data_IF_719551254113
#
_entry.id   IF_719551254113
#
_cell.length_a   1.000
_cell.length_b   1.000
_cell.length_c   1.000
_cell.angle_alpha   90.00
_cell.angle_beta   90.00
_cell.angle_gamma   90.00
#
_symmetry.space_group_name_H-M   'P 1'
#
loop_
_entity.id
_entity.type
_entity.pdbx_description
1 polymer ?
#
# COMPACT_ATOMS: atom_id res chain seq x y z
N UNK A 1 -14.19 -20.13 4.33
CA UNK A 1 -14.19 -19.26 3.77
C UNK A 1 -13.11 -19.45 2.79
N UNK A 2 -13.36 -19.53 1.24
CA UNK A 2 -12.28 -20.00 0.48
C UNK A 2 -11.52 -18.50 0.20
N UNK A 3 -10.30 -18.49 -0.79
CA UNK A 3 -9.77 -16.98 -1.39
C UNK A 3 -11.04 -16.50 -2.47
N UNK A 4 -11.58 -17.56 -2.98
CA UNK A 4 -12.83 -16.93 -4.35
C UNK A 4 -13.58 -16.91 -3.50
N UNK A 5 -14.24 -17.30 -2.18
CA UNK A 5 -15.75 -16.24 -1.61
C UNK A 5 -14.65 -14.72 -0.96
N UNK A 6 -13.71 -14.46 -0.50
CA UNK A 6 -13.37 -13.20 -0.01
C UNK A 6 -13.19 -12.47 -1.51
N UNK A 7 -12.57 -12.49 -2.83
CA UNK A 7 -12.14 -12.24 -3.95
C UNK A 7 -13.64 -11.72 -4.29
N UNK A 8 -14.92 -12.40 -4.18
CA UNK A 8 -16.45 -12.11 -4.74
C UNK A 8 -16.83 -10.97 -3.72
N UNK A 9 -16.60 -11.61 -2.38
CA UNK A 9 -16.96 -10.47 -1.42
C UNK A 9 -16.50 -8.64 -1.65
N UNK A 10 -15.08 -8.59 -2.21
CA UNK A 10 -15.11 -7.17 -2.36
C UNK A 10 -15.74 -7.21 -3.59
N UNK A 11 -15.54 -8.01 -4.58
CA UNK A 11 -15.84 -7.49 -5.71
C UNK A 11 -17.52 -6.52 -5.68
N UNK A 12 -18.06 -7.56 -4.91
CA UNK A 12 -19.80 -6.68 -4.43
C UNK A 12 -19.78 -5.75 -3.63
N UNK A 13 -18.61 -5.98 -3.05
CA UNK A 13 -18.86 -4.60 -1.83
C UNK A 13 -18.31 -3.16 -2.61
N UNK A 14 -17.60 -3.31 -3.59
CA UNK A 14 -17.10 -2.66 -4.39
C UNK A 14 -17.51 -1.62 -5.44
N UNK A 15 -18.42 -2.76 -6.12
CA UNK A 15 -19.57 -2.77 -7.00
C UNK A 15 -20.86 -1.81 -6.39
N UNK A 16 -21.35 -2.21 -4.80
CA UNK A 16 -22.44 -1.44 -4.34
C UNK A 16 -22.46 0.20 -3.80
N UNK A 17 -20.49 0.25 -3.89
CA UNK A 17 -20.10 1.13 -3.17
C UNK A 17 -19.61 2.29 -4.40
N UNK A 18 -20.00 1.95 -5.74
CA UNK A 18 -20.07 2.61 -7.08
C UNK A 18 -18.49 2.68 -7.53
N UNK A 19 -17.41 1.64 -6.84
CA UNK A 19 -15.81 1.72 -7.30
C UNK A 19 -15.36 1.24 -8.25
N UNK A 20 -15.94 1.32 -9.35
CA UNK A 20 -16.00 0.59 -10.75
C UNK A 20 -13.95 0.53 -10.96
N UNK A 21 -13.57 -1.12 -11.50
CA UNK A 21 -12.29 -1.58 -11.48
C UNK A 21 -11.42 -1.75 -9.90
N UNK A 22 -12.63 -1.96 -8.93
CA UNK A 22 -11.98 -2.44 -7.69
C UNK A 22 -11.77 -3.80 -7.32
N UNK A 23 -10.71 -4.34 -6.72
CA UNK A 23 -10.20 -5.92 -6.54
C UNK A 23 -10.24 -5.61 -5.19
N UNK A 24 -10.27 -7.29 -5.06
CA UNK A 24 -9.74 -7.39 -3.45
C UNK A 24 -8.30 -6.86 -2.99
N UNK A 25 -7.43 -6.89 -3.97
CA UNK A 25 -6.34 -6.10 -4.20
C UNK A 25 -6.21 -4.64 -3.82
N UNK A 26 -7.25 -4.08 -3.77
CA UNK A 26 -7.21 -2.60 -4.31
C UNK A 26 -7.35 -1.71 -2.98
N UNK A 27 -8.11 -2.60 -1.81
CA UNK A 27 -7.52 -2.33 -0.52
C UNK A 27 -6.16 -2.67 -0.05
N UNK A 28 -5.20 -3.56 -0.67
CA UNK A 28 -4.01 -3.59 -0.42
C UNK A 28 -2.52 -2.57 -0.97
N UNK A 29 -3.47 -2.41 -2.37
CA UNK A 29 -2.38 -1.38 -2.43
C UNK A 29 -2.47 0.10 -2.04
N UNK A 30 -3.70 0.70 -2.02
CA UNK A 30 -4.14 1.80 -0.80
C UNK A 30 -3.45 1.87 0.15
N UNK A 31 -3.38 0.71 1.12
CA UNK A 31 -2.68 0.51 2.54
C UNK A 31 -1.28 0.64 1.82
N UNK A 32 -0.49 0.06 1.15
CA UNK A 32 1.25 0.38 0.98
C UNK A 32 1.47 1.24 0.55
N UNK A 33 0.59 2.36 -0.39
CA UNK A 33 0.69 3.68 -0.61
C UNK A 33 0.87 4.70 0.00
N UNK A 34 0.03 4.45 1.02
CA UNK A 34 -0.73 5.74 2.09
C UNK A 34 0.08 5.50 3.16
N UNK A 35 0.45 4.08 3.19
CA UNK A 35 1.33 3.89 4.89
C UNK A 35 3.21 4.53 4.32
N UNK A 36 2.93 4.25 2.86
CA UNK A 36 4.56 4.76 2.76
C UNK A 36 4.58 6.86 2.96
N UNK A 37 3.68 6.99 2.33
CA UNK A 37 3.40 8.47 2.58
C UNK A 37 3.56 9.16 4.03
N UNK A 38 3.53 8.02 4.72
CA UNK A 38 2.78 9.07 6.17
C UNK A 38 3.37 8.20 6.93
N UNK A 39 4.56 7.10 6.79
CA UNK A 39 5.58 6.35 7.73
C UNK A 39 6.85 7.14 8.20
N UNK A 40 7.14 8.59 7.54
CA UNK A 40 8.06 9.58 7.84
C UNK A 40 7.75 10.04 9.16
N UNK A 41 6.21 10.17 9.33
CA UNK A 41 5.82 10.60 10.77
C UNK A 41 5.76 9.69 12.12
N UNK A 42 6.00 8.52 11.99
CA UNK A 42 6.53 7.57 13.05
C UNK A 42 7.88 7.06 13.16
N UNK A 43 8.39 7.42 12.36
CA UNK A 43 10.41 7.37 12.56
C UNK A 43 10.17 5.41 12.06
N UNK A 44 9.37 5.67 11.31
CA UNK A 44 9.32 4.17 10.28
C UNK A 44 10.11 3.78 9.20
N UNK A 45 10.64 2.56 9.44
CA UNK A 45 11.44 2.79 7.89
C UNK A 45 10.25 1.34 6.20
N UNK A 46 10.85 1.31 5.27
CA UNK A 46 9.87 0.27 4.31
C UNK A 46 10.06 -0.72 4.65
N UNK A 47 10.48 -1.35 5.80
CA UNK A 47 10.74 -2.74 6.27
C UNK A 47 9.70 -2.77 7.22
N UNK A 48 9.23 -1.86 7.73
CA UNK A 48 7.69 -1.98 9.06
C UNK A 48 6.59 -2.64 7.37
N UNK A 49 6.52 -1.37 7.05
CA UNK A 49 5.22 -1.69 6.19
C UNK A 49 5.87 -2.85 5.56
N UNK A 50 6.52 -4.07 4.86
CA UNK A 50 7.14 -5.01 4.38
C UNK A 50 6.40 -5.99 5.31
N UNK A 51 6.61 -5.91 6.81
CA UNK A 51 6.43 -6.68 7.82
C UNK A 51 4.72 -7.32 7.72
N UNK A 52 4.09 -5.67 7.73
CA UNK A 52 2.40 -5.47 7.91
C UNK A 52 1.85 -6.18 6.89
N UNK A 53 2.14 -5.86 5.45
CA UNK A 53 2.18 -6.64 4.73
C UNK A 53 2.06 -8.04 4.39
N UNK A 54 3.29 -8.70 4.96
CA UNK A 54 3.26 -9.92 4.67
C UNK A 54 4.05 -10.32 3.47
N UNK A 55 4.93 -9.18 3.07
CA UNK A 55 5.82 -9.72 2.10
C UNK A 55 6.97 -10.27 2.52
N UNK A 56 7.62 -11.43 1.58
CA UNK A 56 8.86 -11.60 1.65
C UNK A 56 9.96 -10.73 1.12
N UNK A 57 9.95 -10.33 0.01
CA UNK A 57 10.54 -9.19 -0.62
C UNK A 57 10.08 -7.74 -0.58
N UNK A 58 11.39 -7.23 0.18
CA UNK A 58 11.21 -5.74 -0.15
C UNK A 58 10.47 -4.87 -1.82
N UNK A 59 11.02 -5.69 -2.51
CA UNK A 59 10.74 -5.57 -4.34
C UNK A 59 9.27 -5.34 -4.46
N UNK A 60 8.52 -6.33 -3.57
CA UNK A 60 6.94 -6.61 -4.16
C UNK A 60 6.45 -5.50 -3.44
N UNK A 61 6.74 -4.90 -2.14
CA UNK A 61 6.00 -3.90 -1.45
C UNK A 61 6.74 -2.15 -2.31
N UNK A 62 7.44 -2.22 -2.95
CA UNK A 62 8.30 -0.92 -3.46
C UNK A 62 7.60 -1.26 -4.50
N UNK A 63 6.96 -1.82 -5.34
CA UNK A 63 6.06 -1.86 -6.30
C UNK A 63 4.46 -0.64 -6.92
N UNK A 64 4.01 -0.63 -5.27
CA UNK A 64 3.62 0.46 -4.99
C UNK A 64 3.28 1.72 -4.69
N UNK A 65 4.88 2.10 -4.33
CA UNK A 65 5.50 3.25 -3.95
C UNK A 65 6.26 3.95 -5.08
N UNK A 66 5.52 4.96 -5.07
CA UNK A 66 5.99 6.33 -6.17
C UNK A 66 7.08 7.29 -5.41
N UNK A 67 7.86 7.36 -5.83
CA UNK A 67 9.35 8.17 -5.36
C UNK A 67 8.93 9.75 -5.64
N UNK A 68 8.94 10.53 -4.93
CA UNK A 68 8.55 11.76 -4.34
C UNK A 68 9.88 13.18 -4.43
N UNK A 69 9.88 13.65 -5.42
CA UNK A 69 11.00 14.18 -5.91
C UNK A 69 11.20 15.69 -4.88
N UNK A 70 10.19 16.25 -4.59
CA UNK A 70 10.88 17.17 -2.90
C UNK A 70 10.71 16.60 -2.09
N UNK A 71 10.47 15.21 -1.85
CA UNK A 71 10.59 14.64 -0.17
C UNK A 71 12.01 14.47 -0.27
N UNK A 72 12.62 13.56 -1.31
CA UNK A 72 14.03 13.69 -1.97
C UNK A 72 14.83 14.84 -1.61
N UNK A 73 14.85 16.06 -2.19
CA UNK A 73 15.26 16.98 -1.82
C UNK A 73 15.56 17.48 -0.50
N UNK A 74 14.33 17.91 0.18
CA UNK A 74 13.77 17.61 1.57
C UNK A 74 15.10 16.76 2.81
N UNK A 75 14.80 15.36 2.24
CA UNK A 75 15.91 14.61 2.90
C UNK A 75 17.17 14.93 2.84
N UNK A 76 17.63 15.02 1.32
CA UNK A 76 19.27 15.58 1.54
C UNK A 76 19.69 16.82 2.18
N UNK A 77 18.57 17.69 2.76
CA UNK A 77 19.02 18.77 3.44
C UNK A 77 19.69 18.87 5.03
N UNK A 78 18.40 17.93 5.12
CA UNK A 78 18.59 17.39 6.42
C UNK A 78 20.11 16.46 6.87
N UNK A 79 21.15 16.44 5.78
CA UNK A 79 21.91 15.43 6.52
C UNK A 79 23.31 16.48 5.77
#
# INVERSE_FOLDING_TARGET
>A
MTAGSIVNWFGRLYADLGMAGCSSHSGRRTFITRSARILPKTGGSLRDIQELVGHRDLSTTQRYIEGDRDAQRKLVRLI
#
